data_IF_260930184113
#
_entry.id   IF_260930184113
#
_cell.length_a   1.000
_cell.length_b   1.000
_cell.length_c   1.000
_cell.angle_alpha   90.00
_cell.angle_beta   90.00
_cell.angle_gamma   90.00
#
_symmetry.space_group_name_H-M   'P 1'
#
loop_
_entity.id
_entity.type
_entity.pdbx_description
1 polymer ?
#
# COMPACT_ATOMS: atom_id res chain seq x y z
N UNK A 1 -20.47 -9.56 -0.76
CA UNK A 1 -19.74 -8.84 0.16
C UNK A 1 -20.48 -7.61 1.13
N UNK A 2 -19.77 -8.08 2.48
CA UNK A 2 -20.21 -7.14 3.19
C UNK A 2 -20.23 -5.82 3.79
N UNK A 3 -21.34 -5.26 3.51
CA UNK A 3 -22.16 -3.60 3.78
C UNK A 3 -21.04 -3.01 4.45
N UNK A 4 -20.81 -3.21 5.74
CA UNK A 4 -19.59 -2.63 6.30
C UNK A 4 -18.29 -2.51 5.32
N UNK A 5 -17.76 -3.47 4.68
CA UNK A 5 -16.68 -3.56 3.79
C UNK A 5 -16.80 -2.30 2.71
N UNK A 6 -18.28 -2.40 2.21
CA UNK A 6 -18.38 -1.55 0.82
C UNK A 6 -18.83 0.16 1.59
N UNK A 7 -18.78 0.36 2.57
CA UNK A 7 -19.21 1.56 3.34
C UNK A 7 -17.57 2.12 3.48
N UNK A 8 -16.77 1.50 3.92
CA UNK A 8 -15.36 1.40 4.38
C UNK A 8 -14.50 1.99 3.30
N UNK A 9 -14.87 1.18 2.01
CA UNK A 9 -13.98 1.29 0.77
C UNK A 9 -14.37 2.38 0.00
N UNK A 10 -15.96 2.88 0.02
CA UNK A 10 -16.37 4.07 -0.71
C UNK A 10 -16.04 5.08 0.48
N UNK A 11 -16.12 5.30 1.43
CA UNK A 11 -15.28 6.89 2.45
C UNK A 11 -14.23 6.77 2.22
N UNK A 12 -13.42 5.34 1.93
CA UNK A 12 -12.09 6.02 1.69
C UNK A 12 -11.45 6.40 0.54
N UNK A 13 -12.22 5.90 -0.75
CA UNK A 13 -12.41 6.49 -1.86
C UNK A 13 -12.77 7.87 -2.21
N UNK A 14 -13.65 8.22 -1.21
CA UNK A 14 -14.16 9.50 -1.11
C UNK A 14 -12.96 10.66 -0.57
N UNK A 15 -12.67 10.34 0.29
CA UNK A 15 -11.76 10.93 1.08
C UNK A 15 -10.36 10.97 0.48
N UNK A 16 -9.88 9.80 -0.53
CA UNK A 16 -9.01 10.10 -1.11
C UNK A 16 -9.24 11.16 -2.43
N UNK A 17 -10.26 10.83 -2.86
CA UNK A 17 -10.69 12.39 -3.68
C UNK A 17 -10.58 13.59 -3.39
N UNK A 18 -10.80 13.90 -2.34
CA UNK A 18 -11.15 15.36 -1.71
C UNK A 18 -9.77 15.56 -1.42
N UNK A 19 -8.63 14.63 -1.15
CA UNK A 19 -7.01 14.96 -1.31
C UNK A 19 -6.74 15.59 -2.76
N UNK A 20 -6.95 14.80 -3.64
CA UNK A 20 -6.47 14.47 -4.74
C UNK A 20 -7.08 15.90 -5.75
N UNK A 21 -8.39 16.41 -5.34
CA UNK A 21 -9.05 17.24 -5.82
C UNK A 21 -7.94 18.78 -5.22
N UNK A 22 -7.90 18.71 -3.37
CA UNK A 22 -7.76 20.43 -3.05
C UNK A 22 -6.19 19.94 -3.30
N UNK A 23 -5.04 18.88 -3.97
CA UNK A 23 -3.90 19.45 -4.85
C UNK A 23 -4.25 19.68 -6.50
N UNK A 24 -5.45 19.76 -6.82
CA UNK A 24 -5.55 20.04 -7.94
C UNK A 24 -5.59 19.04 -8.98
N UNK A 25 -6.02 17.80 -8.61
CA UNK A 25 -5.81 17.02 -9.83
C UNK A 25 -7.12 16.41 -10.19
N UNK A 26 -8.41 16.85 -9.90
CA UNK A 26 -9.98 16.47 -9.24
C UNK A 26 -9.71 16.18 -11.03
N UNK A 27 -10.36 15.04 -11.70
CA UNK A 27 -10.68 14.96 -12.46
C UNK A 27 -9.70 14.52 -13.74
N UNK A 28 -8.42 14.75 -13.26
CA UNK A 28 -7.26 14.27 -14.20
C UNK A 28 -6.90 13.00 -14.39
N UNK A 29 -6.20 12.04 -15.16
CA UNK A 29 -5.77 11.01 -15.53
C UNK A 29 -5.02 10.61 -14.34
N UNK A 30 -4.03 11.64 -13.26
CA UNK A 30 -3.23 11.37 -12.24
C UNK A 30 -3.86 10.79 -11.16
N UNK A 31 -4.93 11.51 -10.88
CA UNK A 31 -5.77 11.32 -9.47
C UNK A 31 -6.18 9.63 -9.96
N UNK A 32 -7.19 9.15 -10.92
CA UNK A 32 -6.81 7.85 -10.91
C UNK A 32 -6.59 6.85 -11.00
N UNK A 33 -4.98 7.23 -11.29
CA UNK A 33 -3.75 6.38 -10.75
C UNK A 33 -3.26 6.26 -9.15
N UNK A 34 -3.59 7.20 -8.91
CA UNK A 34 -3.27 7.66 -7.58
C UNK A 34 -4.45 6.80 -6.59
N UNK A 35 -5.38 7.28 -6.57
CA UNK A 35 -6.37 6.33 -6.19
C UNK A 35 -6.38 4.96 -6.29
N UNK A 36 -6.06 4.25 -7.22
CA UNK A 36 -6.29 2.84 -7.67
C UNK A 36 -4.72 2.39 -7.00
N UNK A 37 -3.73 2.78 -6.83
CA UNK A 37 -2.44 2.41 -6.45
C UNK A 37 -2.22 2.36 -5.45
N UNK A 38 -3.41 3.96 -4.27
CA UNK A 38 -3.09 3.76 -2.93
C UNK A 38 -3.75 2.67 -2.71
N UNK A 39 -5.39 2.63 -3.07
CA UNK A 39 -5.99 1.63 -2.28
C UNK A 39 -5.19 0.20 -2.47
N UNK A 40 -4.46 0.17 -3.67
CA UNK A 40 -3.91 -1.03 -3.81
C UNK A 40 -3.44 -2.19 -2.66
N UNK A 41 -2.43 -0.51 -2.13
CA UNK A 41 -1.39 -0.98 -1.46
C UNK A 41 -1.87 -1.04 0.19
N UNK A 42 -2.84 -0.19 0.49
CA UNK A 42 -4.17 -0.54 1.36
C UNK A 42 -4.29 -1.84 1.84
N UNK A 43 -4.91 -2.56 0.30
CA UNK A 43 -5.21 -3.86 0.73
C UNK A 43 -4.53 -4.76 0.41
N UNK A 44 -3.19 -4.82 -0.16
CA UNK A 44 -1.35 -5.12 -0.08
C UNK A 44 -1.73 -5.76 1.49
N UNK A 45 -1.46 -4.71 1.90
CA UNK A 45 -0.77 -4.42 3.60
C UNK A 45 -1.80 -4.73 4.51
N UNK A 46 -3.26 -4.60 4.78
CA UNK A 46 -3.86 -5.58 5.38
C UNK A 46 -4.24 -7.00 5.05
N UNK A 47 -4.40 -7.39 3.93
CA UNK A 47 -4.34 -8.91 3.96
C UNK A 47 -3.08 -9.68 4.04
N UNK A 48 -2.06 -8.98 3.98
CA UNK A 48 -0.78 -9.68 4.47
C UNK A 48 -0.48 -9.37 5.84
N UNK A 49 -1.25 -8.09 6.94
CA UNK A 49 -1.23 -8.67 8.11
C UNK A 49 -2.19 -8.96 9.05
N UNK A 50 -3.27 -9.71 8.34
CA UNK A 50 -4.40 -10.92 8.30
C UNK A 50 -3.50 -12.16 8.27
N UNK A 51 -2.73 -12.26 6.96
CA UNK A 51 -2.25 -13.35 6.82
C UNK A 51 -1.02 -14.21 7.72
N UNK A 52 -0.55 -12.93 8.64
CA UNK A 52 0.44 -13.23 9.08
C UNK A 52 -0.74 -13.79 10.64
N UNK A 53 -1.42 -13.12 11.09
CA UNK A 53 -2.41 -13.21 12.32
C UNK A 53 -2.84 -14.89 12.27
N UNK A 54 -3.14 -15.15 10.84
CA UNK A 54 -3.55 -16.45 10.42
C UNK A 54 -3.05 -17.62 11.08
N UNK A 55 -1.36 -16.97 10.91
CA UNK A 55 -0.18 -18.24 10.68
C UNK A 55 -0.16 -18.08 12.78
N UNK A 56 0.19 -17.01 13.35
CA UNK A 56 0.38 -17.00 14.35
C UNK A 56 -0.57 -15.52 15.13
N UNK A 57 -1.69 -15.43 15.67
CA UNK A 57 -1.93 -14.65 16.29
C UNK A 57 -1.50 -13.48 16.90
N UNK A 58 -0.29 -13.96 17.09
CA UNK A 58 1.19 -12.98 18.33
C UNK A 58 2.02 -12.11 16.67
N UNK A 59 1.68 -12.49 15.84
CA UNK A 59 1.84 -11.63 14.42
C UNK A 59 1.00 -10.31 14.57
N UNK A 60 1.42 -9.17 15.37
CA UNK A 60 1.01 -8.13 15.59
C UNK A 60 2.28 -6.94 14.67
N UNK A 61 2.09 -6.30 14.63
CA UNK A 61 2.80 -5.05 13.75
C UNK A 61 3.70 -5.08 14.75
N UNK A 62 3.77 -4.34 15.90
CA UNK A 62 5.09 -4.32 16.70
C UNK A 62 5.89 -5.43 16.72
N UNK A 63 5.43 -6.74 17.39
CA UNK A 63 6.25 -7.84 17.03
C UNK A 63 6.49 -8.27 15.56
N UNK A 64 6.08 -7.99 14.58
CA UNK A 64 7.11 -7.86 12.94
C UNK A 64 8.30 -7.09 12.96
N UNK A 65 7.86 -5.77 13.70
CA UNK A 65 8.96 -4.93 13.60
C UNK A 65 10.12 -5.29 14.78
N UNK A 66 9.76 -6.26 15.47
CA UNK A 66 10.68 -6.51 16.61
C UNK A 66 11.42 -7.98 15.93
N UNK A 67 11.04 -8.54 14.60
CA UNK A 67 11.48 -9.97 14.71
C UNK A 67 12.65 -9.74 14.26
N UNK A 68 13.66 -11.27 14.35
CA UNK A 68 14.81 -10.86 13.79
C UNK A 68 14.52 -11.47 12.27
N UNK A 69 15.69 -10.81 11.54
CA UNK A 69 15.35 -11.23 9.76
C UNK A 69 15.20 -12.55 9.11
N UNK A 70 16.08 -13.43 10.15
CA UNK A 70 15.48 -15.08 9.83
C UNK A 70 14.30 -15.83 10.29
N UNK A 71 13.44 -15.15 11.04
CA UNK A 71 12.41 -15.65 11.66
C UNK A 71 11.31 -14.73 10.72
N UNK A 72 11.51 -13.55 9.91
CA UNK A 72 10.52 -12.80 9.26
C UNK A 72 10.84 -13.57 7.86
N UNK A 73 11.76 -14.04 7.65
CA UNK A 73 12.00 -14.91 6.47
C UNK A 73 11.29 -15.92 6.31
N UNK A 74 11.17 -16.36 7.19
CA UNK A 74 10.25 -17.86 7.49
C UNK A 74 8.91 -17.65 7.47
N UNK A 75 8.43 -16.32 8.47
CA UNK A 75 6.99 -16.06 7.71
C UNK A 75 6.88 -16.03 6.58
N UNK A 76 7.59 -15.41 5.47
CA UNK A 76 7.38 -14.73 4.58
C UNK A 76 7.40 -16.63 3.62
N UNK A 77 7.78 -17.10 3.63
CA UNK A 77 8.22 -18.59 3.20
C UNK A 77 6.51 -19.24 3.80
N UNK A 78 6.33 -19.23 5.02
CA UNK A 78 4.95 -20.13 5.30
C UNK A 78 4.07 -19.24 4.67
N UNK A 79 3.62 -17.86 4.75
CA UNK A 79 2.73 -17.16 3.56
C UNK A 79 2.60 -17.37 2.75
N UNK A 80 3.93 -17.65 1.84
CA UNK A 80 3.94 -18.56 0.70
C UNK A 80 3.24 -17.36 -0.93
N UNK A 81 2.20 -17.96 -1.00
CA UNK A 81 1.70 -17.06 -2.81
C UNK A 81 0.33 -16.70 -2.22
N UNK A 82 -0.22 -16.91 -0.86
CA UNK A 82 -1.19 -16.56 -0.46
C UNK A 82 -2.06 -15.56 -0.16
N UNK A 83 -0.76 -14.34 -0.27
CA UNK A 83 -0.60 -12.99 -0.39
C UNK A 83 0.56 -12.23 -1.02
N UNK A 84 1.00 -10.67 -1.41
CA UNK A 84 1.93 -10.16 -1.26
C UNK A 84 2.44 -10.16 -0.37
N UNK A 85 4.03 -10.41 -0.18
CA UNK A 85 5.02 -10.15 0.83
C UNK A 85 5.47 -8.60 0.86
N UNK A 86 5.41 -8.01 2.63
CA UNK A 86 6.20 -7.26 2.65
C UNK A 86 6.59 -7.21 3.51
N UNK A 87 7.67 -6.53 3.71
CA UNK A 87 8.79 -6.18 5.04
C UNK A 87 8.43 -5.57 5.90
N UNK A 88 8.91 -5.16 6.80
CA UNK A 88 8.52 -4.46 8.32
C UNK A 88 8.63 -2.92 7.94
N UNK A 89 9.64 -2.50 7.10
CA UNK A 89 10.02 -1.51 6.47
C UNK A 89 8.54 -0.80 5.31
N UNK A 90 8.25 -1.44 4.87
CA UNK A 90 7.08 -1.15 3.71
C UNK A 90 5.34 -1.06 3.99
N UNK A 91 5.40 -1.23 5.42
CA UNK A 91 4.39 -1.55 6.20
C UNK A 91 3.84 0.08 5.93
N UNK A 92 2.51 0.09 6.05
CA UNK A 92 1.59 1.30 6.04
C UNK A 92 2.26 2.04 7.31
N UNK A 93 1.98 1.38 8.37
CA UNK A 93 2.18 2.02 9.94
C UNK A 93 3.71 2.11 9.98
N UNK A 94 4.46 2.09 9.38
CA UNK A 94 6.16 2.55 9.28
C UNK A 94 6.09 3.04 8.28
N UNK A 95 5.40 3.40 7.49
CA UNK A 95 5.53 4.57 6.65
C UNK A 95 4.62 6.05 7.10
N UNK A 96 3.77 5.47 7.72
CA UNK A 96 2.69 6.65 8.54
C UNK A 96 4.22 7.39 9.49
N UNK A 97 4.91 6.62 10.03
CA UNK A 97 5.49 7.02 11.72
C UNK A 97 6.85 7.59 11.15
N UNK A 98 6.86 7.21 9.48
CA UNK A 98 7.95 8.65 8.93
C UNK A 98 7.10 9.42 8.46
N UNK A 99 6.51 10.27 8.32
CA UNK A 99 5.62 11.10 7.34
C UNK A 99 6.52 12.37 7.56
N UNK A 100 7.05 12.77 8.83
CA UNK A 100 7.64 13.94 9.01
C UNK A 100 9.03 13.84 8.22
N UNK A 101 9.43 13.00 7.21
CA UNK A 101 11.12 13.06 6.72
C UNK A 101 11.14 14.42 5.64
N UNK A 102 12.04 14.69 5.43
CA UNK A 102 11.97 15.62 4.50
C UNK A 102 11.12 15.92 2.89
N UNK A 103 11.55 14.10 2.17
CA UNK A 103 11.22 13.92 1.03
C UNK A 103 10.22 12.57 1.47
N UNK A 104 9.59 12.62 2.29
CA UNK A 104 8.78 11.46 3.03
C UNK A 104 7.98 11.00 1.43
N UNK A 105 7.52 12.05 0.36
CA UNK A 105 6.70 11.17 -1.35
C UNK A 105 8.05 10.83 -1.90
N UNK A 106 9.41 10.77 -1.57
CA UNK A 106 10.27 9.69 -2.30
C UNK A 106 9.95 8.02 -1.57
N UNK A 107 10.39 8.35 -0.47
CA UNK A 107 10.07 7.29 0.62
C UNK A 107 8.61 6.47 0.41
N UNK A 108 8.12 7.37 0.25
CA UNK A 108 6.20 6.71 -0.68
C UNK A 108 6.35 5.97 -1.72
N UNK A 109 6.94 6.52 -2.66
CA UNK A 109 6.72 6.03 -4.11
C UNK A 109 7.72 5.23 -4.33
N UNK A 110 8.90 5.19 -3.13
CA UNK A 110 10.35 4.09 -4.01
C UNK A 110 9.39 2.96 -3.07
N UNK A 111 8.73 3.17 -1.24
CA UNK A 111 8.65 2.15 -0.57
C UNK A 111 7.47 1.15 -1.97
N UNK A 112 6.49 1.47 -2.80
CA UNK A 112 5.81 1.00 -3.80
C UNK A 112 6.37 0.42 -4.35
N UNK A 113 7.63 1.07 -5.08
CA UNK A 113 8.01 0.43 -6.47
C UNK A 113 8.88 -0.78 -6.12
N UNK A 114 9.66 -0.44 -4.90
CA UNK A 114 9.94 -2.05 -3.68
C UNK A 114 8.96 -3.21 -3.89
N UNK A 115 8.14 -3.08 -3.36
CA UNK A 115 6.56 -3.85 -3.45
C UNK A 115 6.32 -4.64 -4.44
N UNK A 116 6.35 -3.36 -6.05
CA UNK A 116 5.98 -4.27 -7.16
C UNK A 116 7.34 -4.95 -7.60
N UNK A 117 8.60 -4.77 -6.99
CA UNK A 117 9.63 -5.33 -7.45
C UNK A 117 9.75 -7.08 -6.71
N UNK A 118 9.66 -6.76 -5.17
CA UNK A 118 9.61 -8.11 -4.26
C UNK A 118 8.80 -9.14 -5.11
N UNK A 119 7.45 -8.45 -5.48
CA UNK A 119 6.74 -9.33 -5.46
C UNK A 119 6.10 -9.71 -6.81
N UNK A 120 7.14 -9.52 -7.99
CA UNK A 120 7.06 -9.74 -9.67
C UNK A 120 6.51 -10.97 -9.63
N UNK A 121 7.14 -11.93 -9.18
CA UNK A 121 6.75 -13.04 -9.60
C UNK A 121 5.56 -14.15 -9.16
N UNK A 122 5.28 -13.16 -8.12
CA UNK A 122 3.69 -13.30 -7.86
C UNK A 122 2.43 -12.70 -8.49
N UNK A 123 2.55 -11.28 -8.69
CA UNK A 123 1.63 -10.69 -9.40
C UNK A 123 2.36 -10.09 -10.54
N UNK A 124 3.50 -10.54 -11.55
CA UNK A 124 3.44 -10.61 -12.93
C UNK A 124 2.65 -10.96 -14.17
N UNK A 125 1.97 -9.81 -14.61
CA UNK A 125 1.04 -10.46 -15.95
C UNK A 125 1.82 -10.46 -16.61
N UNK A 126 2.15 -11.30 -17.76
CA UNK A 126 2.54 -11.31 -19.39
C UNK A 126 1.49 -11.21 -20.04
N UNK A 127 2.11 -10.19 -20.83
CA UNK A 127 1.35 -10.17 -22.44
C UNK A 127 1.83 -10.83 -23.34
N UNK A 128 1.42 -10.57 -24.69
CA UNK A 128 1.91 -11.29 -25.85
C UNK A 128 3.48 -10.74 -25.97
N UNK A 129 3.54 -10.38 -25.79
CA UNK A 129 4.77 -9.68 -26.08
C UNK A 129 5.90 -10.11 -24.46
N UNK A 130 5.86 -11.11 -24.29
CA UNK A 130 6.35 -11.22 -22.72
C UNK A 130 7.00 -9.96 -22.23
N UNK A 131 6.00 -9.22 -21.95
CA UNK A 131 6.68 -7.84 -20.69
C UNK A 131 5.70 -7.95 -20.03
N UNK A 132 6.27 -7.79 -18.34
CA UNK A 132 5.66 -7.81 -17.42
C UNK A 132 4.72 -6.23 -17.02
N UNK A 133 3.83 -6.70 -16.48
CA UNK A 133 2.94 -5.84 -15.97
C UNK A 133 3.78 -4.74 -15.13
N UNK A 134 3.95 -3.71 -14.51
CA UNK A 134 4.17 -3.41 -12.67
C UNK A 134 3.15 -3.29 -12.49
N UNK A 135 2.86 -3.60 -11.23
CA UNK A 135 2.03 -3.65 -10.15
C UNK A 135 1.74 -2.07 -9.56
N UNK A 136 2.71 -0.86 -9.34
CA UNK A 136 2.76 0.03 -8.73
C UNK A 136 3.56 1.33 -10.07
N UNK A 137 3.79 2.47 -10.28
CA UNK A 137 4.65 3.21 -10.85
C UNK A 137 5.95 3.47 -9.93
N UNK A 138 6.56 3.25 -11.12
CA UNK A 138 8.13 3.58 -10.41
C UNK A 138 7.84 5.32 -9.80
N UNK A 139 7.50 6.35 -10.51
CA UNK A 139 8.02 7.35 -10.01
C UNK A 139 6.17 7.96 -9.42
N UNK A 140 4.99 7.44 -8.91
CA UNK A 140 4.04 7.87 -8.27
C UNK A 140 3.64 8.95 -8.41
N UNK A 141 4.28 9.72 -7.51
CA UNK A 141 4.36 10.83 -6.53
C UNK A 141 4.20 12.00 -7.85
N UNK A 142 6.20 11.77 -8.08
CA UNK A 142 6.55 12.56 -8.84
C UNK A 142 6.10 12.73 -10.27
N UNK A 143 5.31 12.44 -10.81
CA UNK A 143 4.81 11.70 -11.87
C UNK A 143 3.81 12.38 -12.23
N UNK A 144 2.68 12.50 -11.23
CA UNK A 144 1.49 12.76 -11.07
C UNK A 144 1.44 14.22 -10.50
N UNK A 145 1.96 14.94 -9.35
CA UNK A 145 2.29 15.61 -9.19
C UNK A 145 3.38 16.76 -9.45
N UNK A 146 2.88 17.60 -10.26
CA UNK A 146 3.95 18.49 -10.94
C UNK A 146 4.78 19.46 -9.68
N UNK A 147 3.67 19.91 -9.01
CA UNK A 147 4.18 20.92 -8.22
C UNK A 147 5.27 20.33 -7.38
N UNK A 148 6.39 20.40 -7.23
CA UNK A 148 7.56 19.56 -6.34
C UNK A 148 7.09 20.22 -4.61
N UNK A 149 7.03 21.51 -4.02
CA UNK A 149 5.98 21.84 -3.18
C UNK A 149 4.84 20.97 -2.75
N UNK A 150 4.25 20.24 -3.20
CA UNK A 150 2.79 19.89 -2.63
C UNK A 150 2.88 18.16 -2.79
N UNK A 151 4.41 17.60 -3.05
CA UNK A 151 4.42 16.52 -3.18
C UNK A 151 4.39 15.64 -1.65
N UNK A 152 5.16 16.51 -0.52
CA UNK A 152 4.88 15.53 0.61
C UNK A 152 3.54 15.35 0.98
N UNK A 153 2.70 16.54 1.39
CA UNK A 153 1.83 17.12 1.62
C UNK A 153 0.92 15.96 1.17
N UNK A 154 0.72 15.94 -0.23
CA UNK A 154 -0.36 14.60 -0.69
C UNK A 154 0.31 13.27 0.04
N UNK A 155 1.48 13.42 0.03
CA UNK A 155 2.14 11.63 -0.09
C UNK A 155 2.02 11.42 1.77
N UNK A 156 1.87 12.86 2.62
CA UNK A 156 1.41 12.29 4.05
C UNK A 156 0.02 12.20 4.18
N UNK A 157 -1.04 12.80 3.19
CA UNK A 157 -2.52 13.32 3.13
C UNK A 157 -2.67 11.86 3.29
N UNK A 158 -2.57 10.82 1.67
CA UNK A 158 -2.09 9.84 1.89
C UNK A 158 -2.21 8.59 2.95
N UNK A 159 -0.91 8.44 2.86
CA UNK A 159 -0.47 7.64 4.19
C UNK A 159 -1.41 8.01 5.69
N UNK A 160 -1.86 8.99 6.30
CA UNK A 160 -2.68 9.53 6.81
C UNK A 160 -4.00 8.65 6.74
N UNK A 161 -5.00 8.57 5.66
CA UNK A 161 -5.76 7.92 5.54
C UNK A 161 -5.75 6.25 5.36
N UNK A 162 -4.40 6.04 4.82
CA UNK A 162 -4.55 4.80 4.84
C UNK A 162 -4.18 4.27 6.24
N UNK A 163 -3.22 4.73 6.82
CA UNK A 163 -3.25 4.33 8.38
C UNK A 163 -4.62 4.31 9.21
N UNK A 164 -5.78 5.43 9.01
CA UNK A 164 -7.09 5.59 9.81
C UNK A 164 -7.67 4.17 9.57
N UNK A 165 -7.85 4.06 8.69
CA UNK A 165 -8.84 2.95 7.81
C UNK A 165 -8.10 1.34 8.54
N UNK A 166 -9.36 1.06 9.22
CA UNK A 166 -9.56 -0.50 9.11
C UNK A 166 -9.91 -1.44 8.73
N UNK A 167 -10.06 -1.88 7.28
CA UNK A 167 -11.45 -3.10 6.75
C UNK A 167 -11.82 -3.96 7.88
N UNK A 168 -13.07 -4.61 7.55
CA UNK A 168 -13.39 -5.75 8.41
C UNK A 168 -12.53 -6.70 7.37
N UNK A 169 -11.58 -7.51 8.58
CA UNK A 169 -11.00 -8.79 7.86
C UNK A 169 -11.78 -10.02 7.57
N UNK A 170 -13.08 -9.99 7.74
CA UNK A 170 -14.03 -10.95 7.04
C UNK A 170 -13.30 -11.40 5.21
N UNK A 171 -13.43 -10.38 5.10
CA UNK A 171 -13.39 -9.75 3.37
C UNK A 171 -12.14 -10.69 2.72
N UNK A 172 -10.75 -10.89 4.06
CA UNK A 172 -10.05 -11.95 3.74
C UNK A 172 -9.65 -13.27 4.06
N UNK A 173 -10.87 -13.83 4.64
CA UNK A 173 -11.32 -15.03 4.98
C UNK A 173 -12.12 -15.69 4.20
N UNK A 174 -12.27 -15.35 3.15
CA UNK A 174 -13.30 -15.83 2.30
C UNK A 174 -12.04 -16.08 0.64
#
# INVERSE_FOLDING_TARGET
>A
MNETYKVQVQDLVDDLKAVFTHAGLGGEAGEYKLLTQSFLYKFLNDKFLYQAKVLDESNTYENLLAMSEEDYDWLLEDIGTSTAWLKPEQLIETLHRQQNEPTFYETFENTLNQIAIDNNDIFSVHTDGDTAIRLFDERLITDTISDSSKRNEVAKSIINLLARVKFDETIFSQ
#
